data_IF_491019027901
#
_entry.id   IF_491019027901
#
_cell.length_a   1.000
_cell.length_b   1.000
_cell.length_c   1.000
_cell.angle_alpha   90.00
_cell.angle_beta   90.00
_cell.angle_gamma   90.00
#
_symmetry.space_group_name_H-M   'P 1'
#
loop_
_entity.id
_entity.type
_entity.pdbx_description
1 polymer ?
#
# COMPACT_ATOMS: atom_id res chain seq x y z
N UNK A 1 20.74 -10.65 -8.12
CA UNK A 1 19.67 -10.12 -9.52
C UNK A 1 20.54 -9.48 -10.34
N UNK A 2 19.64 -9.17 -11.71
CA UNK A 2 20.45 -7.77 -12.36
C UNK A 2 20.29 -6.76 -12.14
N UNK A 3 21.35 -6.08 -12.54
CA UNK A 3 21.14 -4.50 -11.93
C UNK A 3 20.05 -4.12 -12.53
N UNK A 4 18.92 -3.01 -11.96
CA UNK A 4 18.03 -2.23 -12.49
C UNK A 4 17.75 -1.05 -11.32
N UNK A 5 16.74 -0.30 -11.95
CA UNK A 5 16.44 0.93 -11.01
C UNK A 5 15.48 0.31 -10.21
N UNK A 6 13.93 -0.15 -10.93
CA UNK A 6 13.31 -0.88 -10.16
C UNK A 6 12.69 -2.41 -10.00
N UNK A 7 12.68 -3.12 -9.39
CA UNK A 7 11.98 -4.64 -9.70
C UNK A 7 10.82 -4.70 -9.10
N UNK A 8 10.14 -5.35 -10.21
CA UNK A 8 9.14 -5.53 -10.13
C UNK A 8 8.35 -6.99 -9.76
N UNK A 9 8.34 -7.31 -8.21
CA UNK A 9 7.59 -8.72 -8.34
C UNK A 9 6.22 -8.87 -8.63
N UNK A 10 5.64 -9.97 -9.50
CA UNK A 10 4.54 -10.10 -10.21
C UNK A 10 3.85 -11.02 -10.33
N UNK A 11 4.62 -12.58 -10.07
CA UNK A 11 4.60 -13.95 -9.40
C UNK A 11 4.03 -14.62 -8.64
N UNK A 12 4.66 -15.18 -7.65
CA UNK A 12 4.35 -15.43 -6.20
C UNK A 12 4.88 -14.95 -4.87
N UNK A 13 4.37 -14.60 -3.92
CA UNK A 13 4.37 -14.68 -2.52
C UNK A 13 5.74 -14.89 -2.08
N UNK A 14 6.50 -14.25 -1.35
CA UNK A 14 7.34 -14.64 -0.21
C UNK A 14 8.57 -14.42 -1.18
N UNK A 15 8.71 -13.46 -2.19
CA UNK A 15 9.99 -13.60 -2.89
C UNK A 15 10.97 -12.41 -1.97
N UNK A 16 10.29 -11.74 -0.94
CA UNK A 16 11.68 -10.94 -0.81
C UNK A 16 11.73 -11.23 0.81
N UNK A 17 12.96 -11.73 1.25
CA UNK A 17 13.34 -13.26 1.96
C UNK A 17 14.61 -12.86 2.50
N UNK A 18 15.29 -12.89 3.33
CA UNK A 18 17.02 -13.08 3.83
C UNK A 18 17.80 -13.95 2.75
N UNK A 19 17.65 -14.37 1.89
CA UNK A 19 18.17 -14.93 0.99
C UNK A 19 18.44 -14.40 -0.51
N UNK A 20 17.24 -13.55 -0.37
CA UNK A 20 16.90 -12.72 -2.01
C UNK A 20 17.16 -11.33 -1.74
N UNK A 21 16.53 -10.97 -0.81
CA UNK A 21 16.95 -9.02 -0.74
C UNK A 21 18.88 -9.06 -0.32
N UNK A 22 19.65 -10.14 0.11
CA UNK A 22 20.65 -9.27 -0.13
C UNK A 22 21.49 -9.17 -1.39
N UNK A 23 20.99 -10.11 -2.81
CA UNK A 23 21.11 -10.26 -3.79
C UNK A 23 20.55 -8.55 -4.74
N UNK A 24 19.27 -8.58 -4.14
CA UNK A 24 19.03 -7.54 -5.11
C UNK A 24 19.91 -6.24 -5.77
N UNK A 25 19.83 -5.29 -6.51
CA UNK A 25 20.83 -4.47 -7.03
C UNK A 25 19.66 -3.34 -7.69
N UNK A 26 18.91 -3.30 -7.42
CA UNK A 26 17.63 -1.93 -7.32
C UNK A 26 17.46 -0.81 -6.17
N UNK A 27 17.13 0.25 -6.56
CA UNK A 27 16.84 1.43 -5.71
C UNK A 27 15.05 0.84 -5.27
N UNK A 28 14.28 0.68 -6.07
CA UNK A 28 12.72 0.70 -5.76
C UNK A 28 12.31 -0.84 -6.03
N UNK A 29 11.44 -1.18 -5.04
CA UNK A 29 10.83 -2.39 -5.20
C UNK A 29 9.18 -2.44 -5.32
N UNK A 30 8.76 -2.51 -6.59
CA UNK A 30 7.36 -1.84 -6.84
C UNK A 30 6.54 -2.85 -7.68
N UNK A 31 6.15 -3.93 -7.18
CA UNK A 31 5.20 -5.17 -8.34
C UNK A 31 3.84 -5.58 -7.45
N UNK A 32 2.96 -6.31 -8.68
CA UNK A 32 1.51 -6.71 -8.16
C UNK A 32 1.17 -8.01 -7.71
N UNK A 33 2.48 -8.20 -7.44
CA UNK A 33 2.16 -10.02 -6.22
C UNK A 33 1.82 -9.61 -4.94
N UNK A 34 1.21 -10.84 -4.57
CA UNK A 34 0.32 -10.99 -3.03
C UNK A 34 1.49 -11.42 -2.19
N UNK A 35 1.53 -10.43 -0.82
CA UNK A 35 2.34 -11.57 0.22
C UNK A 35 3.70 -11.30 -0.10
N UNK A 36 4.40 -9.76 -0.66
CA UNK A 36 5.66 -10.01 -1.32
C UNK A 36 7.10 -10.09 0.25
N UNK A 37 6.86 -9.36 1.35
CA UNK A 37 7.44 -9.95 1.88
C UNK A 37 7.17 -11.26 2.74
N UNK A 38 8.62 -12.07 2.92
CA UNK A 38 8.11 -13.74 3.22
C UNK A 38 7.75 -13.12 5.38
N UNK A 39 8.35 -12.39 5.70
CA UNK A 39 7.94 -11.97 6.95
C UNK A 39 7.88 -10.19 7.25
N UNK A 40 7.43 -10.12 8.20
CA UNK A 40 7.48 -8.49 8.61
C UNK A 40 8.94 -7.89 8.74
N UNK A 41 9.69 -8.27 9.08
CA UNK A 41 11.36 -8.22 9.14
C UNK A 41 11.97 -7.67 7.74
N UNK A 42 11.63 -8.72 6.69
CA UNK A 42 11.90 -8.20 5.76
C UNK A 42 11.83 -7.20 5.06
N UNK A 43 10.64 -6.59 5.45
CA UNK A 43 10.46 -4.61 4.97
C UNK A 43 11.53 -3.81 5.91
N UNK A 44 11.84 -4.17 7.32
CA UNK A 44 12.96 -3.75 7.49
C UNK A 44 14.69 -4.30 6.76
N UNK A 45 14.74 -5.44 6.52
CA UNK A 45 16.15 -5.11 5.98
C UNK A 45 16.16 -4.21 4.65
N UNK A 46 14.68 -4.60 3.86
CA UNK A 46 14.76 -3.76 2.48
C UNK A 46 15.17 -2.10 2.95
N UNK A 47 14.74 -1.73 4.21
CA UNK A 47 14.42 -0.17 4.19
C UNK A 47 16.38 -0.05 5.30
N UNK A 48 16.70 -0.89 5.93
CA UNK A 48 18.43 -0.92 6.29
C UNK A 48 19.05 -0.74 5.12
N UNK A 49 18.56 -1.08 4.14
CA UNK A 49 19.21 -1.02 2.39
C UNK A 49 18.91 0.22 1.92
N UNK A 50 18.17 0.95 2.14
CA UNK A 50 17.56 1.84 1.76
C UNK A 50 16.89 1.61 0.41
N UNK A 51 16.28 0.37 0.44
CA UNK A 51 15.57 -0.11 -0.79
C UNK A 51 14.05 0.82 -0.11
N UNK A 52 13.37 1.45 -1.62
CA UNK A 52 12.31 1.76 -1.37
C UNK A 52 11.43 0.71 -1.72
N UNK A 53 10.40 0.65 -0.73
CA UNK A 53 9.57 -0.86 -0.89
C UNK A 53 7.73 0.22 -0.79
N UNK A 54 7.41 -0.52 -1.93
CA UNK A 54 5.80 0.05 -2.29
C UNK A 54 5.19 -0.69 -1.60
N UNK A 55 4.51 -0.73 -0.56
CA UNK A 55 3.62 -1.86 -0.03
C UNK A 55 2.76 -2.72 -1.24
N UNK A 56 2.64 -4.00 -0.81
CA UNK A 56 1.91 -4.68 -2.35
C UNK A 56 0.21 -4.59 -1.92
N UNK A 57 -0.08 -4.68 -0.66
CA UNK A 57 -2.08 -4.16 -0.82
C UNK A 57 -2.23 -2.78 -0.86
N UNK A 58 -1.05 -2.04 -0.84
CA UNK A 58 -1.28 -0.64 -1.49
C UNK A 58 -1.28 -0.61 -2.88
N UNK A 59 -0.46 -0.82 -3.35
CA UNK A 59 0.04 -1.16 -5.39
C UNK A 59 -0.72 -2.01 -6.02
N UNK A 60 -1.37 -3.30 -5.20
CA UNK A 60 -1.85 -3.44 -6.18
C UNK A 60 -3.67 -3.61 -5.93
N UNK A 61 -4.03 -2.55 -5.50
CA UNK A 61 -5.06 -2.68 -5.13
C UNK A 61 -5.96 -2.26 -6.11
N UNK A 62 -5.79 -2.09 -7.39
CA UNK A 62 -6.49 -1.98 -9.02
C UNK A 62 -7.78 -2.51 -8.65
N UNK A 63 -7.55 -4.03 -8.67
CA UNK A 63 -8.47 -4.98 -8.60
C UNK A 63 -9.38 -4.92 -7.62
N UNK A 64 -9.41 -4.65 -6.30
CA UNK A 64 -10.36 -4.31 -5.57
C UNK A 64 -11.19 -3.32 -5.66
N UNK A 65 -10.89 -2.19 -6.28
CA UNK A 65 -11.03 -0.80 -6.52
C UNK A 65 -12.09 -1.18 -7.98
N UNK A 66 -11.31 -1.76 -8.84
CA UNK A 66 -12.33 -2.21 -10.08
C UNK A 66 -13.95 -3.17 -9.81
N UNK A 67 -13.84 -3.97 -8.78
CA UNK A 67 -14.57 -4.54 -8.27
C UNK A 67 -15.93 -4.00 -7.10
N UNK A 68 -15.01 -3.25 -6.98
CA UNK A 68 -15.91 -2.59 -5.56
C UNK A 68 -16.81 -1.36 -6.36
N UNK A 69 -16.69 -1.10 -8.11
CA UNK A 69 -17.35 -0.14 -8.80
C UNK A 69 -18.58 -0.64 -9.39
N UNK A 70 -18.43 -1.79 -9.61
CA UNK A 70 -19.78 -2.81 -9.86
C UNK A 70 -20.62 -2.85 -8.35
N UNK A 71 -20.66 -2.34 -7.69
CA UNK A 71 -21.61 -1.79 -6.58
C UNK A 71 -22.31 -0.41 -6.74
N UNK A 72 -21.77 0.36 -7.59
CA UNK A 72 -22.61 1.57 -7.99
C UNK A 72 -23.03 1.00 -9.69
N UNK A 73 -23.28 0.19 -10.24
CA UNK A 73 -23.25 0.03 -11.63
C UNK A 73 -21.71 0.21 -12.57
N UNK A 74 -21.30 -0.90 -12.63
CA UNK A 74 -19.89 -0.81 -13.20
C UNK A 74 -19.73 0.28 -14.72
N UNK A 75 -18.35 1.37 -13.97
CA UNK A 75 -17.97 2.29 -15.16
C UNK A 75 -17.03 2.43 -15.08
N UNK A 76 -15.90 1.55 -16.47
CA UNK A 76 -14.93 1.42 -16.50
C UNK A 76 -14.18 2.90 -16.31
N UNK A 77 -15.16 4.31 -16.87
CA UNK A 77 -13.77 5.42 -16.51
C UNK A 77 -13.92 5.42 -15.22
N UNK A 78 -14.76 5.53 -13.86
CA UNK A 78 -14.99 5.80 -12.64
C UNK A 78 -13.73 4.59 -12.29
N UNK A 79 -13.89 3.69 -11.77
CA UNK A 79 -13.21 2.73 -11.91
C UNK A 79 -11.24 2.98 -12.02
N UNK A 80 -11.20 3.58 -13.38
CA UNK A 80 -9.59 3.82 -13.51
C UNK A 80 -9.09 5.03 -12.97
N UNK A 81 -10.23 6.33 -12.54
CA UNK A 81 -10.00 7.58 -12.34
C UNK A 81 -9.67 7.21 -10.78
N UNK A 82 -10.64 6.23 -10.08
CA UNK A 82 -10.42 5.69 -8.78
C UNK A 82 -8.57 4.96 -8.75
N UNK A 83 -8.74 4.15 -9.29
CA UNK A 83 -7.69 3.44 -9.33
C UNK A 83 -5.89 4.76 -9.55
N UNK A 84 -6.06 5.64 -10.14
CA UNK A 84 -4.89 6.16 -10.61
C UNK A 84 -4.65 6.86 -9.20
N UNK A 85 -6.03 6.79 -7.87
CA UNK A 85 -5.30 7.59 -6.84
C UNK A 85 -4.63 6.83 -6.17
N UNK A 86 -4.35 5.43 -6.87
CA UNK A 86 -3.12 4.35 -5.72
C UNK A 86 -2.02 5.34 -5.73
N UNK A 87 -1.68 6.06 -6.84
CA UNK A 87 0.06 6.97 -6.71
C UNK A 87 -0.52 7.63 -5.48
N UNK A 88 -1.45 8.50 -5.08
CA UNK A 88 -1.13 9.41 -4.10
C UNK A 88 -1.42 8.45 -2.69
N UNK A 89 -1.99 7.26 -2.42
CA UNK A 89 -1.94 6.39 -1.65
C UNK A 89 -0.86 6.21 -1.24
N UNK A 90 0.21 5.87 -2.41
CA UNK A 90 1.46 5.82 -2.24
C UNK A 90 2.18 6.77 -1.97
N UNK A 91 2.46 7.58 -2.51
CA UNK A 91 2.84 9.18 -1.96
C UNK A 91 3.00 9.25 -0.24
N UNK A 92 1.73 8.79 0.11
CA UNK A 92 0.98 9.28 1.24
C UNK A 92 1.46 7.98 2.35
N UNK A 93 2.00 7.01 2.02
CA UNK A 93 3.24 5.63 2.67
C UNK A 93 4.23 6.14 3.03
N UNK A 94 4.80 6.79 2.07
CA UNK A 94 6.09 7.09 1.69
C UNK A 94 6.35 8.42 2.47
N UNK A 95 5.37 9.81 2.54
CA UNK A 95 5.61 10.47 3.78
C UNK A 95 5.54 10.22 5.06
N UNK A 96 4.71 9.41 5.36
CA UNK A 96 4.26 8.72 6.62
C UNK A 96 5.66 7.90 7.06
N UNK A 97 6.32 7.25 6.35
CA UNK A 97 7.53 6.29 6.36
C UNK A 97 8.51 7.39 6.95
N UNK A 98 8.68 8.42 5.81
CA UNK A 98 9.48 9.83 6.45
C UNK A 98 9.71 10.49 7.47
N UNK A 99 8.60 10.71 7.71
CA UNK A 99 7.65 11.80 8.73
C UNK A 99 8.28 10.84 10.46
N UNK A 100 7.91 9.69 10.66
CA UNK A 100 7.77 9.07 11.42
C UNK A 100 8.92 7.73 11.30
N UNK A 101 10.29 7.99 10.87
CA UNK A 101 11.01 7.14 10.43
C UNK A 101 10.78 5.75 10.80
N UNK A 102 9.47 4.86 9.93
CA UNK A 102 9.21 3.56 10.00
C UNK A 102 9.47 2.99 8.64
N UNK A 103 9.88 1.67 8.75
CA UNK A 103 9.41 1.26 7.20
C UNK A 103 7.91 1.39 6.42
N UNK A 104 7.85 1.19 5.20
CA UNK A 104 6.84 1.44 4.50
C UNK A 104 5.46 0.77 4.64
N UNK A 105 5.64 -0.59 4.68
CA UNK A 105 4.80 -1.37 5.15
C UNK A 105 4.40 -0.96 6.42
N UNK A 106 5.09 -1.04 8.03
CA UNK A 106 4.20 -0.16 8.91
C UNK A 106 3.41 1.36 8.63
N UNK A 107 4.39 1.91 7.77
CA UNK A 107 3.39 3.42 7.65
C UNK A 107 2.22 3.05 6.72
N UNK A 108 2.07 2.03 5.76
CA UNK A 108 0.94 1.88 5.39
C UNK A 108 -0.26 1.41 6.42
N UNK A 109 0.31 0.59 7.05
CA UNK A 109 -0.61 0.08 8.15
C UNK A 109 -1.23 1.04 9.13
N UNK A 110 -0.41 2.01 9.71
CA UNK A 110 -1.08 3.11 10.26
C UNK A 110 -1.99 4.17 9.28
N UNK A 111 -1.33 4.32 7.86
CA UNK A 111 -2.21 5.15 7.28
C UNK A 111 -3.99 4.42 7.31
N UNK A 112 -3.83 3.45 7.14
CA UNK A 112 -5.21 2.64 7.09
C UNK A 112 -6.11 2.48 8.48
N UNK A 113 -5.24 2.47 9.59
CA UNK A 113 -5.58 2.56 11.03
C UNK A 113 -6.10 4.40 11.23
N UNK A 114 -5.27 5.13 10.84
CA UNK A 114 -5.82 6.56 11.08
C UNK A 114 -7.08 6.82 10.03
N UNK A 115 -7.41 6.18 9.13
CA UNK A 115 -8.10 6.35 7.98
C UNK A 115 -9.66 5.62 8.63
N UNK A 116 -9.51 4.81 9.45
CA UNK A 116 -10.42 3.93 10.03
C UNK A 116 -11.27 4.53 10.95
N UNK A 117 -10.07 5.37 11.63
CA UNK A 117 -10.50 5.86 13.47
C UNK A 117 -11.08 7.22 13.05
N UNK A 118 -10.54 7.74 11.83
CA UNK A 118 -11.50 9.17 11.98
C UNK A 118 -12.78 8.88 10.97
N UNK A 119 -13.12 7.68 9.96
CA UNK A 119 -14.42 7.85 9.70
C UNK A 119 -15.09 7.36 10.52
N UNK A 120 -14.68 6.66 11.81
CA UNK A 120 -15.18 5.95 13.17
C UNK A 120 -15.98 7.22 13.92
N UNK A 121 -15.01 8.39 13.58
CA UNK A 121 -15.35 9.21 15.24
C UNK A 121 -16.43 10.79 13.88
N UNK A 122 -15.82 10.74 12.43
CA UNK A 122 -17.05 11.24 11.79
C UNK A 122 -18.39 10.34 12.04
N UNK A 123 -18.46 9.51 12.09
CA UNK A 123 -20.02 8.51 12.08
C UNK A 123 -20.47 8.68 13.49
N UNK A 124 -19.87 9.03 14.72
CA UNK A 124 -20.27 8.89 15.60
C UNK A 124 -20.80 10.55 15.91
N UNK A 125 -20.19 11.51 15.41
CA UNK A 125 -21.07 12.98 15.25
C UNK A 125 -21.89 13.16 14.22
N UNK A 126 -22.21 12.34 13.33
CA UNK A 126 -23.73 12.37 12.68
C UNK A 126 -24.71 11.81 13.22
N UNK A 127 -24.25 10.51 13.97
CA UNK A 127 -25.42 9.67 14.78
C UNK A 127 -25.58 10.43 16.25
N UNK A 128 -24.86 11.05 16.82
CA UNK A 128 -25.53 12.19 17.93
C UNK A 128 -26.04 13.67 17.89
N UNK A 129 -26.22 13.76 16.35
CA UNK A 129 -27.57 14.48 15.87
C UNK A 129 -28.31 13.82 15.27
N UNK A 130 -29.42 13.55 16.33
CA UNK A 130 -30.90 12.69 15.42
C UNK A 130 -31.17 14.11 15.31
N UNK A 131 -31.31 14.92 13.24
CA UNK A 131 -32.00 16.22 13.62
C UNK A 131 -33.54 16.35 13.74
N UNK A 132 -33.73 16.80 14.91
CA UNK A 132 -34.81 17.29 15.64
C UNK A 132 -35.86 18.60 14.90
N UNK A 133 -36.73 18.64 14.35
CA UNK A 133 -38.20 18.16 13.69
C UNK A 133 -37.46 18.15 12.38
#
# INVERSE_FOLDING_TARGET
>A
HVPCDVFSPCALGGILNDDTIPQLRCKIVAGSANNQLLEERDGIALSKRGILYAPDYVINSGGLINVADELEGYNRSRAMKTASKIYDSVARVIAISKRDRIPTHVAADRMAEERIRMIKEIKKIYHSHPGHP
#
